data_IF_531659165271
#
_entry.id   IF_531659165271
#
_cell.length_a   1.000
_cell.length_b   1.000
_cell.length_c   1.000
_cell.angle_alpha   90.00
_cell.angle_beta   90.00
_cell.angle_gamma   90.00
#
_symmetry.space_group_name_H-M   'P 1'
#
loop_
_entity.id
_entity.type
_entity.pdbx_description
1 polymer ?
#
# COMPACT_ATOMS: atom_id res chain seq x y z
N UNK A 1 -16.89 -14.52 -19.16
CA UNK A 1 -16.38 -14.21 -18.80
C UNK A 1 -16.16 -12.57 -18.08
N UNK A 2 -16.64 -12.52 -17.25
CA UNK A 2 -17.20 -10.90 -16.79
C UNK A 2 -15.89 -10.00 -16.55
N UNK A 3 -15.62 -9.50 -17.45
CA UNK A 3 -14.73 -7.87 -18.14
C UNK A 3 -15.16 -7.11 -16.47
N UNK A 4 -14.58 -7.39 -15.04
CA UNK A 4 -15.00 -6.51 -14.26
C UNK A 4 -13.57 -5.10 -14.63
N UNK A 5 -15.11 -4.10 -15.23
CA UNK A 5 -14.63 -2.83 -15.64
C UNK A 5 -14.07 -2.17 -14.08
N UNK A 6 -13.12 -2.17 -13.77
CA UNK A 6 -12.19 -1.49 -13.12
C UNK A 6 -12.01 0.20 -12.96
N UNK A 7 -13.20 0.61 -13.51
CA UNK A 7 -13.01 1.98 -13.83
C UNK A 7 -12.98 2.86 -12.79
N UNK A 8 -11.71 3.04 -12.39
CA UNK A 8 -11.23 4.19 -11.28
C UNK A 8 -10.86 5.35 -12.21
N UNK A 9 -11.85 6.01 -12.90
CA UNK A 9 -11.46 7.36 -13.04
C UNK A 9 -11.55 8.31 -11.73
N UNK A 10 -11.60 7.95 -10.63
CA UNK A 10 -11.39 9.40 -9.71
C UNK A 10 -9.73 8.57 -8.70
N UNK A 11 -9.21 9.37 -8.43
CA UNK A 11 -7.86 9.36 -7.37
C UNK A 11 -8.44 9.05 -6.29
N UNK A 12 -10.10 9.97 -5.76
CA UNK A 12 -10.59 8.96 -4.09
C UNK A 12 -11.02 7.87 -4.11
N UNK A 13 -11.23 7.03 -5.65
CA UNK A 13 -12.05 5.61 -5.28
C UNK A 13 -10.48 5.09 -5.52
N UNK A 14 -9.37 5.42 -6.20
CA UNK A 14 -7.96 4.41 -5.96
C UNK A 14 -7.40 4.56 -4.27
N UNK A 15 -7.25 5.83 -4.25
CA UNK A 15 -6.91 6.35 -2.81
C UNK A 15 -7.67 5.64 -1.47
N UNK A 16 -8.93 5.84 -1.70
CA UNK A 16 -9.55 4.75 -0.34
C UNK A 16 -9.32 2.87 -0.48
N UNK A 17 -9.38 2.81 -2.04
CA UNK A 17 -9.21 1.12 -2.32
C UNK A 17 -7.40 1.19 -1.51
N UNK A 18 -6.48 1.65 -2.06
CA UNK A 18 -4.83 1.70 -0.96
C UNK A 18 -5.25 1.33 0.48
N UNK A 19 -6.42 2.54 0.46
CA UNK A 19 -6.50 2.34 2.56
C UNK A 19 -6.97 1.31 2.84
N UNK A 20 -7.79 0.81 2.16
CA UNK A 20 -8.69 -0.69 2.61
C UNK A 20 -7.60 -2.11 2.03
N UNK A 21 -6.96 -1.60 1.19
CA UNK A 21 -6.08 -2.59 1.47
C UNK A 21 -4.53 -2.60 2.64
N UNK A 22 -4.05 -1.69 2.93
CA UNK A 22 -3.17 -1.51 4.17
C UNK A 22 -4.13 -2.17 5.63
N UNK A 23 -5.38 -2.19 5.48
CA UNK A 23 -6.41 -2.36 6.54
C UNK A 23 -6.11 -3.66 6.36
N UNK A 24 -6.76 -4.77 5.05
CA UNK A 24 -6.39 -5.59 5.15
C UNK A 24 -4.86 -6.89 5.33
N UNK A 25 -3.94 -5.72 4.98
CA UNK A 25 -2.56 -6.55 5.13
C UNK A 25 -2.44 -6.61 6.59
N UNK A 26 -3.13 -5.72 7.14
CA UNK A 26 -2.86 -5.68 9.06
C UNK A 26 -3.40 -6.68 9.71
N UNK A 27 -5.01 -6.81 9.15
CA UNK A 27 -5.81 -7.92 9.69
C UNK A 27 -5.34 -9.45 9.20
N UNK A 28 -4.87 -9.69 8.07
CA UNK A 28 -4.34 -10.89 7.19
C UNK A 28 -2.99 -11.14 8.31
N UNK A 29 -1.64 -10.12 8.81
CA UNK A 29 -0.88 -10.51 9.24
C UNK A 29 -1.35 -10.53 10.67
N UNK A 30 -2.03 -10.09 11.36
CA UNK A 30 -2.88 -10.04 12.65
C UNK A 30 -2.89 -11.91 12.86
N UNK A 31 -4.01 -12.33 11.78
CA UNK A 31 -4.22 -13.51 11.63
C UNK A 31 -3.87 -14.97 11.52
N UNK A 32 -2.60 -14.59 10.52
CA UNK A 32 -1.93 -15.47 9.69
C UNK A 32 -0.30 -15.20 9.83
N UNK A 33 0.28 -14.17 10.67
CA UNK A 33 1.59 -13.63 10.46
C UNK A 33 2.19 -14.75 11.30
N UNK A 34 1.65 -15.10 12.14
CA UNK A 34 2.54 -16.15 13.41
C UNK A 34 3.03 -17.93 12.68
N UNK A 35 1.99 -17.94 11.57
CA UNK A 35 2.04 -19.49 11.14
C UNK A 35 3.09 -19.52 10.30
N UNK A 36 3.51 -21.00 10.07
CA UNK A 36 5.47 -21.11 9.24
C UNK A 36 5.47 -20.32 7.34
N UNK A 37 3.96 -20.18 7.06
CA UNK A 37 4.05 -19.38 6.16
C UNK A 37 4.16 -17.77 5.94
N UNK A 38 4.06 -17.61 6.62
CA UNK A 38 4.39 -16.18 7.30
C UNK A 38 3.63 -15.09 6.53
N UNK A 39 2.01 -15.72 5.66
CA UNK A 39 1.89 -14.98 4.20
C UNK A 39 1.75 -13.56 4.98
N UNK A 40 1.41 -12.47 4.47
CA UNK A 40 1.01 -11.06 4.95
C UNK A 40 2.03 -10.16 5.73
N UNK A 41 2.81 -10.71 6.08
CA UNK A 41 3.94 -10.07 6.81
C UNK A 41 4.76 -9.13 6.34
N UNK A 42 5.25 -9.17 4.65
CA UNK A 42 5.60 -8.84 3.94
C UNK A 42 4.99 -7.65 3.39
N UNK A 43 3.99 -7.80 3.36
CA UNK A 43 2.93 -7.11 2.58
C UNK A 43 2.40 -5.72 3.88
N UNK A 44 2.27 -6.32 4.79
CA UNK A 44 2.38 -5.55 6.00
C UNK A 44 3.64 -4.67 6.27
N UNK A 45 4.66 -4.95 6.37
CA UNK A 45 5.86 -3.90 6.61
C UNK A 45 6.17 -3.12 5.04
N UNK A 46 5.98 -3.49 4.01
CA UNK A 46 6.57 -2.80 2.73
C UNK A 46 5.98 -1.38 2.99
N UNK A 47 5.04 -1.22 3.51
CA UNK A 47 4.51 -0.05 3.09
C UNK A 47 5.39 0.97 4.23
N UNK A 48 5.60 0.43 5.44
CA UNK A 48 6.09 1.00 6.63
C UNK A 48 7.66 1.82 6.67
N UNK A 49 7.85 0.83 5.55
CA UNK A 49 9.85 1.01 4.91
C UNK A 49 9.60 2.13 4.01
N UNK A 50 8.81 1.94 2.75
CA UNK A 50 8.70 2.99 1.70
C UNK A 50 8.18 4.00 2.27
N UNK A 51 6.94 4.11 2.67
CA UNK A 51 6.31 5.93 3.35
C UNK A 51 6.69 6.60 4.61
N UNK A 52 7.40 5.76 5.20
CA UNK A 52 7.92 6.07 6.65
C UNK A 52 9.31 6.02 6.41
N UNK A 53 9.92 4.76 6.65
CA UNK A 53 11.49 4.68 6.99
C UNK A 53 12.80 5.55 6.27
N UNK A 54 11.92 5.31 4.79
CA UNK A 54 13.36 6.10 3.78
C UNK A 54 12.81 7.60 4.14
N UNK A 55 11.79 7.92 4.36
CA UNK A 55 11.98 9.28 4.62
C UNK A 55 12.70 9.72 5.84
N UNK A 56 11.97 9.16 7.00
CA UNK A 56 12.50 9.27 8.27
C UNK A 56 14.05 9.03 8.41
N UNK A 57 14.53 8.16 7.94
CA UNK A 57 15.96 7.83 7.30
C UNK A 57 16.64 8.90 6.74
N UNK A 58 16.18 9.78 5.68
CA UNK A 58 16.65 10.71 5.01
C UNK A 58 16.54 12.23 6.28
N UNK A 59 15.67 12.71 6.83
CA UNK A 59 15.03 13.32 7.76
C UNK A 59 16.43 13.26 9.05
N UNK A 60 17.18 12.20 9.29
CA UNK A 60 17.93 11.76 10.07
C UNK A 60 19.40 12.04 9.59
N UNK A 61 19.24 11.62 8.41
CA UNK A 61 20.66 11.81 7.35
C UNK A 61 20.89 13.39 7.42
N UNK A 62 20.44 14.11 7.54
CA UNK A 62 20.16 15.35 6.80
C UNK A 62 20.77 16.16 8.27
N UNK A 63 20.40 15.51 9.34
CA UNK A 63 20.98 16.64 10.51
C UNK A 63 22.64 16.38 10.40
N UNK A 64 23.02 15.36 9.86
CA UNK A 64 24.48 15.08 10.54
C UNK A 64 25.21 15.82 9.07
N UNK A 65 24.70 15.12 7.84
CA UNK A 65 24.82 14.88 6.57
C UNK A 65 24.53 16.20 5.88
N UNK A 66 23.94 16.86 5.95
CA UNK A 66 23.10 17.74 5.20
C UNK A 66 22.35 17.38 4.12
N UNK A 67 22.91 18.60 2.73
CA UNK A 67 22.12 17.69 1.41
C UNK A 67 22.22 16.77 0.96
N UNK A 68 23.60 15.75 1.38
CA UNK A 68 23.92 14.16 1.63
C UNK A 68 22.76 13.52 1.27
N UNK A 69 21.48 13.79 2.26
CA UNK A 69 20.06 12.85 3.02
C UNK A 69 19.77 12.49 1.50
N UNK A 70 19.27 13.67 0.55
CA UNK A 70 19.60 13.25 -0.69
C UNK A 70 19.53 11.97 -1.22
N UNK A 71 20.23 11.55 -1.59
CA UNK A 71 21.19 10.48 -1.95
C UNK A 71 19.98 9.31 -1.56
N UNK A 72 19.47 9.48 0.08
CA UNK A 72 18.75 7.80 0.34
C UNK A 72 17.13 7.85 -0.44
N UNK A 73 17.06 9.21 -1.17
CA UNK A 73 15.64 8.60 -2.01
C UNK A 73 16.01 8.14 -3.19
N UNK A 74 17.14 8.01 -3.51
CA UNK A 74 17.30 6.83 -4.74
C UNK A 74 17.31 5.55 -4.06
N UNK A 75 17.02 5.49 -3.26
CA UNK A 75 16.33 3.95 -2.76
C UNK A 75 15.20 3.27 -3.19
N UNK A 76 13.85 4.80 -3.28
CA UNK A 76 12.95 4.19 -4.05
C UNK A 76 13.12 4.02 -5.73
N UNK A 77 14.13 3.84 -5.99
CA UNK A 77 14.47 3.53 -7.83
C UNK A 77 14.15 2.15 -7.48
N UNK A 78 14.65 0.77 -6.77
CA UNK A 78 14.27 -0.08 -6.44
C UNK A 78 12.42 -0.66 -6.87
N UNK A 79 11.71 -0.09 -6.13
CA UNK A 79 10.59 -0.69 -5.94
C UNK A 79 9.71 0.36 -7.56
N UNK A 80 10.08 1.91 -8.07
CA UNK A 80 9.59 2.14 -9.01
C UNK A 80 10.10 1.32 -10.30
N UNK A 81 11.42 0.55 -10.29
CA UNK A 81 11.89 -0.18 -11.43
C UNK A 81 11.08 -1.46 -11.57
N UNK A 82 11.00 -1.86 -10.00
CA UNK A 82 9.78 -3.00 -10.42
C UNK A 82 8.68 -2.76 -10.69
N UNK A 83 7.79 -2.30 -9.96
CA UNK A 83 6.52 -2.23 -10.68
C UNK A 83 6.70 -1.14 -12.15
N UNK A 84 7.93 -0.63 -12.89
CA UNK A 84 7.71 -0.23 -14.00
C UNK A 84 7.76 -1.63 -15.08
N UNK A 85 8.31 -2.52 -14.73
CA UNK A 85 8.90 -3.18 -15.68
C UNK A 85 7.54 -4.37 -15.25
N UNK A 86 7.16 -4.58 -14.41
CA UNK A 86 5.76 -5.00 -14.31
C UNK A 86 4.58 -4.83 -15.04
N UNK A 87 4.55 -3.75 -15.44
CA UNK A 87 3.87 -2.87 -16.13
C UNK A 87 4.30 -3.09 -17.23
N UNK A 88 5.49 -3.05 -17.93
CA UNK A 88 5.94 -3.26 -19.58
C UNK A 88 5.69 -4.91 -19.67
N UNK A 89 5.91 -5.83 -18.81
CA UNK A 89 5.64 -6.97 -18.84
C UNK A 89 4.00 -7.48 -19.07
N UNK A 90 2.96 -6.30 -18.94
CA UNK A 90 1.57 -6.83 -19.08
C UNK A 90 1.34 -5.81 -20.08
N UNK A 91 1.98 -5.32 -21.10
CA UNK A 91 2.02 -4.47 -22.33
C UNK A 91 1.42 -3.73 -22.43
N UNK A 92 1.82 -2.71 -21.08
CA UNK A 92 1.53 -1.34 -21.22
C UNK A 92 2.30 -0.81 -21.87
N UNK A 93 2.19 0.39 -22.15
CA UNK A 93 2.84 1.62 -22.98
C UNK A 93 3.99 2.04 -21.78
N UNK A 94 5.28 2.68 -21.94
CA UNK A 94 5.71 3.05 -21.53
C UNK A 94 5.66 4.55 -20.52
N UNK A 95 4.51 5.24 -20.68
CA UNK A 95 4.09 6.26 -20.13
C UNK A 95 3.25 5.43 -19.36
N UNK A 96 2.26 4.86 -19.17
CA UNK A 96 1.26 4.21 -18.36
C UNK A 96 2.11 3.06 -17.26
N UNK A 97 3.19 2.65 -17.37
CA UNK A 97 3.87 2.23 -17.02
C UNK A 97 4.94 2.92 -15.81
N UNK A 98 5.25 3.95 -16.16
CA UNK A 98 5.77 5.13 -15.43
C UNK A 98 4.61 5.29 -14.76
N UNK A 99 3.65 5.82 -14.75
CA UNK A 99 2.20 6.13 -14.30
C UNK A 99 2.08 5.42 -12.75
N UNK A 100 1.95 3.89 -13.50
CA UNK A 100 1.73 2.72 -12.58
C UNK A 100 2.53 2.63 -11.28
N UNK A 101 3.72 2.73 -11.79
CA UNK A 101 5.00 2.64 -10.89
C UNK A 101 4.81 3.73 -9.95
N UNK A 102 4.72 5.08 -10.44
CA UNK A 102 4.09 6.40 -9.26
C UNK A 102 3.25 6.04 -8.57
N UNK A 103 2.09 5.41 -9.00
CA UNK A 103 1.41 4.94 -8.33
C UNK A 103 1.07 3.98 -7.03
N UNK A 104 1.96 3.21 -7.66
CA UNK A 104 2.16 1.78 -6.70
C UNK A 104 3.12 2.59 -5.16
N UNK A 105 4.20 3.44 -5.70
CA UNK A 105 4.96 4.17 -4.49
C UNK A 105 3.70 5.14 -3.50
N UNK A 106 3.38 5.56 -4.07
CA UNK A 106 2.02 6.74 -3.21
C UNK A 106 1.17 5.96 -2.40
N UNK A 107 0.95 4.83 -2.98
CA UNK A 107 -0.18 3.84 -2.32
C UNK A 107 0.25 3.13 -1.57
N UNK A 108 1.84 3.48 -0.70
CA UNK A 108 2.32 2.85 0.03
C UNK A 108 1.84 4.17 1.27
N UNK A 109 1.64 5.39 1.40
CA UNK A 109 1.02 6.31 2.23
C UNK A 109 -0.58 6.04 2.23
N UNK A 110 -1.30 5.78 1.55
CA UNK A 110 -2.68 5.11 2.01
C UNK A 110 -2.83 3.69 2.90
N UNK A 111 -1.97 2.90 2.20
CA UNK A 111 -1.55 1.77 2.82
C UNK A 111 -0.95 1.61 4.33
N UNK A 112 -0.05 2.55 4.91
CA UNK A 112 0.05 2.86 6.16
C UNK A 112 -1.39 3.45 6.87
N UNK A 113 -1.86 4.78 6.22
CA UNK A 113 -3.09 4.87 6.70
C UNK A 113 -3.83 3.86 7.35
N UNK A 114 -4.15 2.99 6.17
CA UNK A 114 -4.87 1.77 7.03
C UNK A 114 -4.55 1.12 7.55
N UNK A 115 -3.32 1.04 8.00
CA UNK A 115 -2.45 -0.17 8.87
C UNK A 115 -2.90 0.49 10.23
N UNK A 116 -2.72 2.04 10.05
CA UNK A 116 -2.68 2.88 11.13
C UNK A 116 -4.46 3.02 12.03
N UNK A 117 -5.03 3.15 11.15
CA UNK A 117 -6.66 2.82 11.50
C UNK A 117 -6.82 0.97 11.96
N UNK A 118 -6.25 0.20 11.43
CA UNK A 118 -6.91 -1.04 12.12
C UNK A 118 -6.32 -1.65 13.63
N UNK A 119 -4.81 -1.09 13.67
CA UNK A 119 -4.00 -0.93 14.78
C UNK A 119 -5.28 0.21 15.97
N UNK A 120 -5.92 1.43 15.78
CA UNK A 120 -6.24 2.22 16.47
C UNK A 120 -7.58 1.76 17.02
N UNK A 121 -8.32 0.86 15.70
CA UNK A 121 -9.81 0.09 16.34
C UNK A 121 -9.07 -1.04 16.94
N UNK A 122 -8.22 -1.98 16.84
CA UNK A 122 -8.13 -3.20 17.72
C UNK A 122 -7.39 -2.71 18.91
N UNK A 123 -6.92 -1.25 19.43
CA UNK A 123 -6.47 -0.93 20.68
C UNK A 123 -7.74 -0.18 21.61
N UNK A 124 -8.75 0.11 20.64
CA UNK A 124 -9.67 0.82 21.72
C UNK A 124 -10.68 0.07 21.31
N UNK A 125 -10.94 -1.62 21.25
CA UNK A 125 -11.93 -2.47 21.45
C UNK A 125 -12.93 -2.81 20.37
N UNK A 126 -12.62 -1.74 19.59
CA UNK A 126 -13.76 -2.11 18.47
C UNK A 126 -13.48 -2.96 17.67
N UNK A 127 -14.88 -4.29 17.17
CA UNK A 127 -14.55 -5.17 16.64
C UNK A 127 -13.86 -4.52 15.11
N UNK A 128 -13.28 -5.08 14.62
CA UNK A 128 -12.53 -5.07 13.68
C UNK A 128 -12.86 -6.52 12.75
N UNK A 129 -14.34 -5.74 11.77
CA UNK A 129 -14.46 -6.85 10.84
C UNK A 129 -14.28 -6.18 9.77
N UNK A 130 -14.20 -7.11 8.49
CA UNK A 130 -14.25 -6.73 7.02
C UNK A 130 -15.84 -6.12 6.58
N UNK A 131 -15.66 -4.89 6.17
CA UNK A 131 -16.88 -4.58 6.11
C UNK A 131 -17.38 -5.03 4.65
N UNK A 132 -18.37 -6.74 5.01
CA UNK A 132 -18.60 -7.16 3.57
C UNK A 132 -19.63 -6.36 3.24
N UNK A 133 -19.74 -5.80 2.19
CA UNK A 133 -20.77 -5.14 1.08
C UNK A 133 -21.68 -6.36 0.48
N UNK A 134 -21.96 -7.47 0.98
CA UNK A 134 -23.50 -7.52 1.07
C UNK A 134 -24.31 -6.83 1.03
N UNK A 135 -24.82 -6.05 0.26
CA UNK A 135 -26.45 -5.72 0.24
C UNK A 135 -27.00 -6.69 -0.07
N UNK A 136 -27.92 -7.26 1.21
CA UNK A 136 -28.89 -8.06 1.00
C UNK A 136 -29.58 -7.29 0.49
N UNK A 137 -29.66 -7.31 -0.94
CA UNK A 137 -31.29 -6.94 -1.78
C UNK A 137 -32.55 -8.20 -1.02
N UNK A 138 -33.30 -7.59 -0.47
CA UNK A 138 -34.28 -8.10 0.30
C UNK A 138 -34.95 -8.87 -1.04
N UNK A 139 -35.61 -9.83 -1.64
CA UNK A 139 -36.90 -9.89 -2.53
C UNK A 139 -38.20 -9.80 -1.62
N UNK A 140 -38.72 -8.49 -2.56
CA UNK A 140 -40.09 -8.31 -1.80
C UNK A 140 -40.83 -9.47 -2.23
#
# INVERSE_FOLDING_TARGET
>A
MTLHDVDMSRFSQWWSRSVRAGFAFALGASMHGSGPQRHWRRQAIRPWIWALGVPLTAAVIAVFAGWWAAAVFALYLWPLRGAYRDGRRRGASSGDSALFSLACLVSKWAEVRGQIRFHTARLLGRRVGLIEYKKTAVPA
#
